data_IF_032669986299
#
_entry.id   IF_032669986299
#
_cell.length_a   1.000
_cell.length_b   1.000
_cell.length_c   1.000
_cell.angle_alpha   90.00
_cell.angle_beta   90.00
_cell.angle_gamma   90.00
#
_symmetry.space_group_name_H-M   'P 1'
#
loop_
_entity.id
_entity.type
_entity.pdbx_description
1 polymer ?
#
# COMPACT_ATOMS: atom_id res chain seq x y z
N UNK A 1 37.24 36.96 26.19
CA UNK A 1 36.40 37.95 26.88
C UNK A 1 36.08 38.48 25.41
N UNK A 2 36.76 38.46 24.27
CA UNK A 2 36.81 39.10 23.01
C UNK A 2 35.35 38.94 22.00
N UNK A 3 34.39 37.91 22.72
CA UNK A 3 33.24 37.93 21.99
C UNK A 3 31.87 38.64 22.18
N UNK A 4 32.34 39.37 23.43
CA UNK A 4 31.19 40.50 23.72
C UNK A 4 31.91 41.85 23.38
N UNK A 5 32.82 42.25 22.50
CA UNK A 5 33.01 43.59 22.32
C UNK A 5 32.56 43.45 20.22
N UNK A 6 32.77 42.33 19.69
CA UNK A 6 32.60 41.92 18.50
C UNK A 6 30.99 41.85 18.06
N UNK A 7 29.59 41.96 19.30
CA UNK A 7 28.54 41.66 18.90
C UNK A 7 28.10 43.13 18.21
N UNK A 8 27.12 43.06 17.24
CA UNK A 8 26.56 43.59 16.56
C UNK A 8 25.82 44.25 17.45
N UNK A 9 25.19 45.45 17.31
CA UNK A 9 23.82 46.03 17.48
C UNK A 9 22.64 45.39 16.91
N UNK A 10 21.31 45.02 17.73
CA UNK A 10 20.48 44.27 17.47
C UNK A 10 19.65 44.59 16.40
N UNK A 11 19.68 46.10 15.76
CA UNK A 11 19.05 46.88 14.61
C UNK A 11 20.11 46.32 13.58
N UNK A 12 20.99 46.48 13.53
CA UNK A 12 22.36 45.82 12.49
C UNK A 12 22.02 44.56 11.97
N UNK A 13 21.82 43.48 13.22
CA UNK A 13 21.95 42.30 13.05
C UNK A 13 20.49 42.37 12.43
N UNK A 14 19.72 42.82 12.57
CA UNK A 14 18.52 42.50 12.23
C UNK A 14 18.27 43.18 10.54
N UNK A 15 18.90 44.04 9.80
CA UNK A 15 19.14 44.29 8.56
C UNK A 15 20.13 43.68 8.09
N UNK A 16 20.88 42.73 8.45
CA UNK A 16 21.53 41.76 7.98
C UNK A 16 20.78 40.29 7.62
N UNK A 17 20.33 39.93 8.80
CA UNK A 17 19.08 39.24 8.46
C UNK A 17 18.34 39.25 7.31
N UNK A 18 17.67 40.30 7.14
CA UNK A 18 16.50 40.81 5.77
C UNK A 18 17.24 40.51 4.66
N UNK A 19 18.24 41.60 4.89
CA UNK A 19 19.34 41.30 3.40
C UNK A 19 19.62 39.55 3.10
N UNK A 20 19.94 39.03 3.97
CA UNK A 20 20.08 37.96 3.61
C UNK A 20 19.11 36.91 3.52
N UNK A 21 17.89 36.91 4.24
CA UNK A 21 16.79 36.21 3.68
C UNK A 21 16.16 36.56 1.87
N UNK A 22 16.00 37.85 1.84
CA UNK A 22 15.56 38.59 0.61
C UNK A 22 16.63 37.91 -0.93
N UNK A 23 17.58 37.61 -0.65
CA UNK A 23 19.01 37.44 -1.46
C UNK A 23 18.68 36.13 -1.67
N UNK A 24 18.59 34.89 -0.25
CA UNK A 24 18.18 34.02 -0.52
C UNK A 24 17.11 33.38 -1.22
N UNK A 25 16.12 34.20 -0.50
CA UNK A 25 14.99 33.74 -1.50
C UNK A 25 15.17 34.15 -2.37
N UNK A 26 15.16 34.86 -3.68
CA UNK A 26 15.40 35.47 -4.92
C UNK A 26 16.24 34.14 -5.61
N UNK A 27 17.32 33.54 -4.78
CA UNK A 27 18.07 32.51 -5.07
C UNK A 27 17.57 30.87 -5.26
N UNK A 28 16.78 31.06 -4.54
CA UNK A 28 15.82 30.07 -4.58
C UNK A 28 14.83 30.06 -5.43
N UNK A 29 14.45 31.02 -5.63
CA UNK A 29 13.17 31.15 -6.52
C UNK A 29 13.32 30.71 -8.47
N UNK A 30 14.92 31.66 -8.42
CA UNK A 30 15.96 31.28 -9.45
C UNK A 30 15.91 30.07 -10.23
N UNK A 31 16.53 29.33 -8.59
CA UNK A 31 16.69 28.14 -8.74
C UNK A 31 15.21 27.02 -9.08
N UNK A 32 14.32 27.27 -8.51
CA UNK A 32 12.97 26.79 -9.11
C UNK A 32 12.19 26.90 -10.32
N UNK A 33 12.52 27.98 -10.93
CA UNK A 33 12.02 28.49 -12.32
C UNK A 33 13.37 27.91 -13.10
N UNK A 34 14.33 27.74 -13.07
CA UNK A 34 15.12 27.32 -13.50
C UNK A 34 14.96 25.27 -13.84
N UNK A 35 14.55 24.87 -12.79
CA UNK A 35 14.57 23.12 -12.90
C UNK A 35 12.90 23.31 -13.37
N UNK A 36 11.81 24.34 -13.24
CA UNK A 36 10.47 23.78 -14.11
C UNK A 36 10.89 24.10 -15.55
N UNK A 37 11.94 25.35 -15.99
CA UNK A 37 12.14 25.44 -17.41
C UNK A 37 12.79 23.74 -18.10
N UNK A 38 13.49 23.38 -17.14
CA UNK A 38 14.58 22.21 -17.73
C UNK A 38 13.61 21.03 -17.46
N UNK A 39 12.42 21.13 -16.84
CA UNK A 39 11.37 20.12 -17.39
C UNK A 39 10.57 20.23 -17.93
N UNK A 40 10.09 20.91 -18.23
CA UNK A 40 9.39 21.55 -19.81
C UNK A 40 10.30 20.82 -21.03
N UNK A 41 11.39 21.78 -20.93
CA UNK A 41 12.26 21.13 -22.09
C UNK A 41 12.66 19.76 -22.45
N UNK A 42 12.41 18.60 -21.22
CA UNK A 42 12.70 17.26 -21.80
C UNK A 42 11.53 16.81 -21.69
N UNK A 43 10.25 17.32 -21.88
CA UNK A 43 8.73 16.39 -21.89
C UNK A 43 8.97 15.89 -20.46
N UNK A 44 9.21 16.19 -18.52
CA UNK A 44 8.96 15.43 -18.04
C UNK A 44 8.59 16.33 -16.94
N UNK A 45 7.35 16.10 -16.58
CA UNK A 45 6.72 17.05 -15.54
C UNK A 45 6.94 16.37 -13.75
N UNK A 46 7.62 17.21 -12.86
CA UNK A 46 7.80 17.11 -11.90
C UNK A 46 6.51 16.93 -11.30
N UNK A 47 6.63 15.86 -10.86
CA UNK A 47 5.16 15.29 -9.41
C UNK A 47 5.65 16.27 -8.22
N UNK A 48 4.67 17.04 -8.10
CA UNK A 48 4.71 17.35 -6.70
C UNK A 48 3.83 16.85 -5.68
N UNK A 49 4.84 16.14 -4.80
CA UNK A 49 3.74 15.42 -3.61
C UNK A 49 3.07 16.53 -2.91
N UNK A 50 1.25 16.85 -3.06
CA UNK A 50 0.66 17.07 -2.40
C UNK A 50 0.27 16.52 -1.50
N UNK A 51 1.23 17.38 0.02
CA UNK A 51 0.87 16.15 0.99
C UNK A 51 -0.41 17.04 2.24
N UNK A 52 -1.67 16.48 1.36
CA UNK A 52 -2.66 16.65 1.88
C UNK A 52 -2.77 16.26 3.44
N UNK A 53 -2.47 17.04 4.72
CA UNK A 53 -2.66 16.71 5.83
C UNK A 53 -3.96 16.61 6.12
N UNK A 54 -4.22 15.38 5.97
CA UNK A 54 -6.05 14.77 6.36
C UNK A 54 -5.52 15.67 7.75
N UNK A 55 -6.66 16.84 8.25
CA UNK A 55 -7.55 16.95 9.49
C UNK A 55 -8.29 16.42 9.72
N UNK A 56 -7.83 14.89 10.84
CA UNK A 56 -8.75 14.43 11.56
C UNK A 56 -8.53 14.65 12.49
N UNK A 57 -8.13 16.13 13.07
CA UNK A 57 -8.61 17.35 14.47
C UNK A 57 -9.69 18.05 14.23
N UNK A 58 -10.36 17.71 14.64
CA UNK A 58 -11.55 19.41 14.93
C UNK A 58 -10.78 20.32 15.79
N UNK A 59 -10.56 21.47 14.91
CA UNK A 59 -10.10 23.03 15.74
C UNK A 59 -10.13 23.20 16.95
N UNK A 60 -11.87 23.07 17.19
CA UNK A 60 -12.44 23.57 18.53
C UNK A 60 -12.24 22.32 19.58
N UNK A 61 -11.71 21.10 19.59
CA UNK A 61 -12.00 20.00 20.46
C UNK A 61 -10.30 19.70 20.53
N UNK A 62 -9.78 19.38 19.84
CA UNK A 62 -8.20 18.85 19.50
C UNK A 62 -8.46 17.46 19.05
N UNK A 63 -9.28 16.66 19.30
CA UNK A 63 -9.48 15.85 19.50
C UNK A 63 -9.58 14.94 18.36
N UNK A 64 -8.56 14.42 18.19
CA UNK A 64 -8.27 13.33 16.59
C UNK A 64 -9.35 11.67 16.89
N UNK A 65 -9.97 12.82 15.72
CA UNK A 65 -11.37 11.33 15.33
C UNK A 65 -11.02 10.28 14.69
N UNK A 66 -9.97 9.13 14.68
CA UNK A 66 -9.30 8.02 13.65
C UNK A 66 -10.57 6.90 13.88
N UNK A 67 -11.64 7.46 13.96
CA UNK A 67 -12.80 6.09 13.74
C UNK A 67 -12.76 5.87 12.54
N UNK A 68 -11.51 5.08 12.33
CA UNK A 68 -11.92 4.12 10.65
C UNK A 68 -13.17 3.23 11.18
N UNK A 69 -14.12 3.59 10.36
CA UNK A 69 -15.21 2.87 10.31
C UNK A 69 -15.17 1.66 9.52
N UNK A 70 -15.40 0.26 10.58
CA UNK A 70 -15.01 -1.52 10.10
C UNK A 70 -15.25 -1.35 8.46
N UNK A 71 -16.70 -0.78 8.25
CA UNK A 71 -17.02 -0.79 7.15
C UNK A 71 -16.22 0.20 5.74
N UNK A 72 -15.96 0.63 6.20
CA UNK A 72 -15.23 1.57 5.08
C UNK A 72 -13.40 0.84 4.68
N UNK A 73 -13.05 0.37 6.08
CA UNK A 73 -12.03 -0.67 6.01
C UNK A 73 -12.29 -1.88 4.98
N UNK A 74 -13.54 -2.89 5.41
CA UNK A 74 -13.85 -3.40 4.46
C UNK A 74 -14.08 -3.23 2.80
N UNK A 75 -14.99 -2.23 2.89
CA UNK A 75 -14.71 -1.43 1.43
C UNK A 75 -13.24 -1.32 0.65
N UNK A 76 -12.54 -0.54 1.29
CA UNK A 76 -10.94 -0.66 0.96
C UNK A 76 -10.82 -1.50 0.30
N UNK A 77 -10.15 -2.59 1.53
CA UNK A 77 -9.97 -4.14 1.01
C UNK A 77 -10.77 -4.66 -0.22
N UNK A 78 -11.83 -4.93 -0.12
CA UNK A 78 -13.10 -5.08 -1.65
C UNK A 78 -12.50 -4.61 -2.83
N UNK A 79 -12.12 -3.45 -2.35
CA UNK A 79 -11.98 -2.45 -3.69
C UNK A 79 -10.30 -2.50 -4.21
N UNK A 80 -9.84 -3.11 -3.50
CA UNK A 80 -8.33 -3.32 -3.75
C UNK A 80 -8.08 -4.82 -4.48
N UNK A 81 -7.64 -4.43 -5.47
CA UNK A 81 -7.53 -5.54 -7.00
C UNK A 81 -6.49 -6.17 -6.07
N UNK A 82 -6.82 -7.81 -6.04
CA UNK A 82 -5.91 -9.11 -4.93
C UNK A 82 -4.17 -9.04 -5.93
N UNK A 83 -3.56 -8.60 -5.45
CA UNK A 83 -2.02 -8.38 -5.52
C UNK A 83 -1.52 -9.47 -5.60
N UNK A 84 -2.10 -10.93 -5.53
CA UNK A 84 -1.73 -11.97 -5.44
C UNK A 84 -1.30 -12.38 -6.97
N UNK A 85 -0.27 -12.98 -7.37
CA UNK A 85 0.05 -13.85 -8.25
C UNK A 85 -0.80 -14.93 -8.74
N UNK A 86 -1.42 -14.75 -9.74
CA UNK A 86 -2.88 -15.49 -10.13
C UNK A 86 -2.37 -16.87 -9.58
N UNK A 87 -3.27 -18.17 -9.16
CA UNK A 87 -2.64 -19.33 -8.65
C UNK A 87 -2.28 -20.28 -9.67
N UNK A 88 -2.22 -19.33 -10.53
CA UNK A 88 -1.58 -20.25 -12.16
C UNK A 88 -0.56 -20.05 -12.93
N UNK A 89 0.20 -18.96 -11.90
CA UNK A 89 1.49 -18.57 -12.64
C UNK A 89 2.07 -19.48 -12.79
N UNK A 90 2.47 -20.28 -12.48
CA UNK A 90 3.55 -21.72 -12.32
C UNK A 90 3.24 -22.99 -13.20
N UNK A 91 3.46 -23.60 -13.74
CA UNK A 91 3.10 -24.56 -14.34
C UNK A 91 2.88 -25.77 -13.14
N UNK A 92 3.92 -25.33 -12.11
CA UNK A 92 3.48 -26.37 -11.30
C UNK A 92 2.33 -26.67 -10.42
N UNK A 93 1.80 -25.35 -10.07
CA UNK A 93 0.66 -25.01 -9.24
C UNK A 93 -0.51 -26.28 -10.34
N UNK A 94 -0.79 -25.85 -11.28
CA UNK A 94 -1.76 -26.70 -12.20
C UNK A 94 -1.70 -28.15 -11.84
N UNK A 95 -0.33 -28.99 -12.23
CA UNK A 95 0.33 -29.87 -12.15
C UNK A 95 -0.35 -30.65 -10.31
N UNK A 96 0.30 -29.93 -9.79
CA UNK A 96 -0.13 -29.88 -8.26
C UNK A 96 -2.05 -30.21 -7.88
N UNK A 97 -2.82 -29.21 -8.42
CA UNK A 97 -3.93 -29.00 -8.48
C UNK A 97 -4.31 -30.31 -8.75
N UNK A 98 -4.41 -30.83 -10.02
CA UNK A 98 -4.70 -31.43 -10.42
C UNK A 98 -4.25 -33.09 -10.04
N UNK A 99 -3.21 -33.29 -9.18
CA UNK A 99 -2.96 -34.54 -8.53
C UNK A 99 -3.49 -34.62 -7.27
N UNK A 100 -3.77 -32.91 -6.79
CA UNK A 100 -4.80 -33.73 -5.57
C UNK A 100 -6.24 -33.67 -5.62
N UNK A 101 -6.58 -32.97 -6.92
CA UNK A 101 -8.39 -33.35 -6.81
C UNK A 101 -8.31 -34.86 -7.50
N UNK A 102 -7.10 -35.72 -8.62
CA UNK A 102 -7.55 -37.11 -8.62
C UNK A 102 -6.88 -38.06 -7.48
N UNK A 103 -6.25 -37.36 -6.15
CA UNK A 103 -6.17 -38.40 -5.06
C UNK A 103 -7.67 -38.09 -4.45
N UNK A 104 -8.06 -36.54 -4.17
CA UNK A 104 -9.47 -36.72 -3.65
C UNK A 104 -10.65 -38.00 -4.40
N UNK A 105 -10.23 -37.85 -5.57
CA UNK A 105 -11.26 -39.05 -6.15
C UNK A 105 -11.16 -40.49 -6.23
N UNK A 106 -9.79 -40.92 -6.19
CA UNK A 106 -9.16 -41.90 -5.78
C UNK A 106 -9.89 -42.49 -4.48
N UNK A 107 -9.75 -41.71 -3.00
CA UNK A 107 -10.33 -41.92 -2.24
C UNK A 107 -11.96 -42.28 -1.70
N UNK A 108 -12.28 -40.86 -2.33
CA UNK A 108 -14.07 -41.37 -2.96
C UNK A 108 -14.25 -42.47 -2.98
N UNK A 109 -13.63 -42.71 -4.51
CA UNK A 109 -13.94 -44.54 -5.08
C UNK A 109 -13.91 -45.54 -3.94
N UNK A 110 -12.50 -45.53 -3.15
CA UNK A 110 -12.53 -46.47 -2.84
C UNK A 110 -13.80 -46.71 -1.54
N UNK A 111 -13.92 -45.57 -1.17
CA UNK A 111 -15.25 -45.50 0.16
C UNK A 111 -16.07 -45.98 -0.48
N UNK A 112 -16.40 -45.59 -1.61
CA UNK A 112 -17.38 -46.32 -2.10
C UNK A 112 -17.65 -47.53 -2.60
N UNK A 113 -15.95 -47.99 -2.83
CA UNK A 113 -15.96 -49.27 -3.18
C UNK A 113 -16.31 -50.52 -2.05
N UNK A 114 -15.95 -49.93 -1.11
CA UNK A 114 -16.29 -50.26 0.26
C UNK A 114 -17.49 -50.45 0.40
N UNK A 115 -18.25 -49.30 0.60
CA UNK A 115 -19.66 -49.70 0.60
C UNK A 115 -20.44 -50.20 -0.11
N UNK A 116 -20.18 -50.93 -0.92
CA UNK A 116 -20.54 -51.30 -2.12
C UNK A 116 -20.25 -53.10 -1.89
N UNK A 117 -19.31 -53.06 -1.68
CA UNK A 117 -18.91 -54.44 -0.88
C UNK A 117 -19.82 -54.89 0.12
N UNK A 118 -19.91 -54.26 1.52
CA UNK A 118 -20.73 -54.15 2.68
C UNK A 118 -22.45 -54.43 2.12
N UNK A 119 -23.00 -53.70 1.36
CA UNK A 119 -23.88 -54.02 0.48
C UNK A 119 -24.15 -55.33 -0.31
N UNK A 120 -23.43 -55.93 -0.69
CA UNK A 120 -23.20 -56.77 -1.51
C UNK A 120 -23.18 -58.32 -0.57
N UNK A 121 -22.52 -58.04 0.71
CA UNK A 121 -22.44 -58.93 1.85
C UNK A 121 -23.37 -59.15 2.42
N UNK A 122 -24.58 -58.10 2.56
CA UNK A 122 -25.68 -57.93 3.32
C UNK A 122 -27.08 -58.52 2.55
N UNK A 123 -26.41 -58.21 1.07
CA UNK A 123 -27.76 -58.49 -0.27
C UNK A 123 -27.64 -60.55 -0.05
N UNK A 124 -28.98 -60.73 0.70
CA UNK A 124 -29.16 -62.07 0.36
C UNK A 124 -30.03 -62.31 -1.08
N UNK A 125 -29.05 -62.16 -1.90
CA UNK A 125 -30.05 -62.74 -3.49
C UNK A 125 -29.87 -64.28 -3.64
N UNK A 126 -30.84 -64.44 -4.12
CA UNK A 126 -31.31 -66.26 -3.95
C UNK A 126 -31.44 -66.23 -5.95
N UNK A 127 -30.72 -66.42 -6.76
CA UNK A 127 -31.04 -66.67 -8.23
C UNK A 127 -31.69 -67.87 -8.50
N UNK A 128 -31.75 -68.85 -7.39
CA UNK A 128 -32.74 -69.78 -8.30
C UNK A 128 -33.92 -69.86 -7.07
#
# INVERSE_FOLDING_TARGET
MEYHQNRPGLEVLQNQIGDFLTTYEEKLEEERKAKEALAAEGGWTVVQHHKSRKKTTDSESGIAVGSVAQAALENKLAKKKNKEVGQDFYRFQKREAQRNELMELQSKFEEDKKRLQQLRAARKFRPY
#
